data_IF_245594649223
#
_entry.id   IF_245594649223
#
_cell.length_a   1.000
_cell.length_b   1.000
_cell.length_c   1.000
_cell.angle_alpha   90.00
_cell.angle_beta   90.00
_cell.angle_gamma   90.00
#
_symmetry.space_group_name_H-M   'P 1'
#
loop_
_entity.id
_entity.type
_entity.pdbx_description
1 polymer ?
#
# COMPACT_ATOMS: atom_id res chain seq x y z
N UNK A 1 68.68 11.56 -11.45
CA UNK A 1 68.55 11.80 -10.02
C UNK A 1 67.59 12.70 -9.81
N UNK A 2 66.14 12.39 -8.76
CA UNK A 2 65.15 13.40 -8.12
C UNK A 2 64.04 12.75 -9.43
N UNK A 3 62.73 12.99 -8.88
CA UNK A 3 62.26 12.66 -7.14
C UNK A 3 60.27 12.25 -7.73
N UNK A 4 60.34 10.83 -7.35
CA UNK A 4 59.04 10.47 -7.48
C UNK A 4 58.36 12.02 -6.80
N UNK A 5 57.10 12.28 -7.04
CA UNK A 5 55.57 12.86 -6.01
C UNK A 5 54.57 12.48 -6.31
N UNK A 6 54.42 11.18 -6.06
CA UNK A 6 52.78 11.45 -5.79
C UNK A 6 52.23 12.00 -5.43
N UNK A 7 51.48 12.81 -5.80
CA UNK A 7 50.21 13.92 -5.00
C UNK A 7 48.78 12.96 -4.92
N UNK A 8 49.18 12.58 -3.70
CA UNK A 8 47.26 12.23 -3.65
C UNK A 8 46.74 13.48 -2.93
N UNK A 9 45.65 13.59 -3.65
CA UNK A 9 44.76 15.18 -3.61
C UNK A 9 43.27 14.59 -3.39
N UNK A 10 42.97 14.04 -2.58
CA UNK A 10 41.92 14.42 -1.75
C UNK A 10 40.64 14.51 -2.29
N UNK A 11 39.60 12.95 -2.34
CA UNK A 11 38.88 12.98 -2.48
C UNK A 11 37.65 13.48 -1.69
N UNK A 12 37.14 15.03 -1.95
CA UNK A 12 35.93 15.43 -1.23
C UNK A 12 35.28 15.46 -2.36
N UNK A 13 34.35 14.32 -1.40
CA UNK A 13 33.02 13.50 -2.45
C UNK A 13 31.89 14.51 -1.65
N UNK A 14 31.66 15.54 -2.45
CA UNK A 14 30.81 16.10 -2.34
C UNK A 14 29.51 15.09 -1.63
N UNK A 15 29.09 15.23 -0.56
CA UNK A 15 28.11 14.62 0.41
C UNK A 15 26.65 15.46 -0.54
N UNK A 16 26.61 15.19 -1.20
CA UNK A 16 25.24 15.72 -1.74
C UNK A 16 24.34 14.69 -0.93
N UNK A 17 23.76 14.82 -0.42
CA UNK A 17 22.79 14.41 0.57
C UNK A 17 21.42 14.52 -0.67
N UNK A 18 21.60 13.71 -1.92
CA UNK A 18 20.26 13.79 -2.42
C UNK A 18 19.50 13.36 -1.93
N UNK A 19 18.64 14.21 -1.27
CA UNK A 19 17.22 14.62 -0.59
C UNK A 19 16.46 13.69 -1.62
N UNK A 20 16.32 12.25 -1.74
CA UNK A 20 15.69 11.90 -2.75
C UNK A 20 14.29 11.97 -2.40
N UNK A 21 13.69 12.11 -3.79
CA UNK A 21 12.04 12.58 -3.56
C UNK A 21 11.40 11.80 -2.90
N UNK A 22 10.78 12.32 -1.49
CA UNK A 22 9.42 11.90 -0.69
C UNK A 22 8.56 11.19 -1.69
N UNK A 23 8.41 9.94 -2.09
CA UNK A 23 7.29 9.83 -2.85
C UNK A 23 6.16 9.70 -2.00
N UNK A 24 4.88 11.09 -1.84
CA UNK A 24 3.50 10.62 -1.48
C UNK A 24 3.36 9.80 -0.43
N UNK A 25 2.92 10.44 0.91
CA UNK A 25 1.90 9.98 1.82
C UNK A 25 0.35 9.39 1.12
N UNK A 26 0.60 7.56 2.01
CA UNK A 26 -0.59 6.72 1.64
C UNK A 26 -0.26 6.60 -0.04
N UNK A 27 0.93 6.20 -0.96
CA UNK A 27 1.04 6.21 -1.71
C UNK A 27 -0.44 5.27 -2.95
N UNK A 28 -1.22 6.10 -3.66
CA UNK A 28 -2.27 7.01 -3.47
C UNK A 28 -3.81 5.67 -2.83
N UNK A 29 -3.95 5.34 -1.69
CA UNK A 29 -4.78 5.03 -0.57
C UNK A 29 -5.34 3.03 -1.73
N UNK A 30 -4.38 1.88 -1.37
CA UNK A 30 -3.08 2.05 -1.16
C UNK A 30 -3.02 0.98 -2.03
N UNK A 31 -2.39 0.83 -2.85
CA UNK A 31 -2.32 -0.01 -3.97
C UNK A 31 -3.11 -0.86 -4.44
N UNK A 32 -4.48 -0.61 -4.88
CA UNK A 32 -5.92 -1.16 -5.22
C UNK A 32 -5.70 -0.81 -6.67
N UNK A 33 -5.81 -1.36 -7.54
CA UNK A 33 -5.96 -1.65 -8.84
C UNK A 33 -7.56 -1.30 -9.52
N UNK A 34 -8.80 -2.18 -9.07
CA UNK A 34 -9.95 -2.19 -9.12
C UNK A 34 -10.41 -3.05 -7.70
N UNK A 35 -12.35 -2.77 -7.70
CA UNK A 35 -12.94 -3.20 -6.83
C UNK A 35 -13.67 -4.08 -7.52
N UNK A 36 -14.36 -5.21 -7.82
CA UNK A 36 -15.65 -5.86 -8.29
C UNK A 36 -16.28 -6.47 -7.39
N UNK A 37 -17.68 -6.18 -7.97
CA UNK A 37 -18.76 -7.09 -7.01
C UNK A 37 -18.80 -8.85 -7.14
N UNK A 38 -18.88 -9.45 -5.77
CA UNK A 38 -18.99 -11.14 -6.08
C UNK A 38 -20.65 -11.32 -5.18
N UNK A 39 -20.75 -12.30 -5.20
CA UNK A 39 -21.55 -12.91 -4.12
C UNK A 39 -20.85 -12.74 -2.70
N UNK A 40 -21.84 -12.44 -1.41
CA UNK A 40 -21.51 -12.01 -0.91
C UNK A 40 -20.35 -11.41 0.15
N UNK A 41 -19.72 -10.82 -0.88
CA UNK A 41 -17.92 -10.03 -0.84
C UNK A 41 -18.12 -8.66 -1.96
N UNK A 42 -16.54 -8.86 -2.10
CA UNK A 42 -15.83 -8.26 -2.86
C UNK A 42 -14.67 -8.64 -3.61
N UNK A 43 -14.28 -8.54 -4.66
CA UNK A 43 -12.95 -9.49 -5.29
C UNK A 43 -11.80 -8.10 -5.18
N UNK A 44 -10.87 -8.14 -4.78
CA UNK A 44 -9.86 -6.81 -4.86
C UNK A 44 -8.76 -7.39 -5.18
N UNK A 45 -8.63 -6.01 -6.85
CA UNK A 45 -7.19 -6.49 -7.13
C UNK A 45 -6.27 -5.30 -6.89
N UNK A 46 -4.71 -5.82 -6.69
CA UNK A 46 -3.70 -5.13 -6.44
C UNK A 46 -2.81 -4.59 -7.32
N UNK A 47 -2.40 -3.61 -7.81
CA UNK A 47 -1.15 -3.07 -8.59
C UNK A 47 -0.28 -4.01 -8.62
N UNK A 48 0.02 -4.23 -9.74
CA UNK A 48 1.36 -5.13 -10.15
C UNK A 48 2.95 -4.98 -8.80
N UNK A 49 3.10 -3.58 -8.63
CA UNK A 49 4.41 -3.35 -8.01
C UNK A 49 4.49 -3.21 -6.52
N UNK A 50 3.15 -3.63 -5.88
CA UNK A 50 2.85 -3.40 -4.35
C UNK A 50 3.53 -4.70 -3.55
N UNK A 51 3.73 -5.07 -3.72
CA UNK A 51 5.15 -6.11 -2.91
C UNK A 51 4.25 -6.29 -1.08
N UNK A 52 3.31 -6.95 -0.78
CA UNK A 52 2.17 -6.65 0.38
C UNK A 52 2.40 -7.81 0.96
N UNK A 53 2.67 -7.48 1.80
CA UNK A 53 1.95 -8.72 3.17
C UNK A 53 0.30 -8.36 3.72
N UNK A 54 -0.38 -9.12 3.36
CA UNK A 54 -1.99 -8.97 4.07
C UNK A 54 -2.61 -9.97 4.77
N UNK A 55 -3.31 -9.04 5.59
CA UNK A 55 -3.83 -9.99 6.69
C UNK A 55 -5.85 -9.93 6.96
N UNK A 56 -6.55 -11.16 6.82
CA UNK A 56 -7.68 -10.89 6.84
C UNK A 56 -8.23 -12.36 7.70
N UNK A 57 -8.82 -11.43 8.88
CA UNK A 57 -9.34 -12.26 9.97
C UNK A 57 -8.63 -13.54 10.50
N UNK A 58 -7.21 -13.08 11.10
CA UNK A 58 -6.45 -14.52 10.73
C UNK A 58 -6.18 -15.27 9.89
N UNK A 59 -6.04 -15.25 8.20
CA UNK A 59 -5.30 -15.50 7.68
C UNK A 59 -4.42 -14.55 6.86
N UNK A 60 -3.60 -15.21 6.39
CA UNK A 60 -2.20 -14.00 5.88
C UNK A 60 -1.97 -14.57 4.48
N UNK A 61 -1.55 -13.55 3.31
CA UNK A 61 -1.40 -13.49 1.98
C UNK A 61 -0.55 -12.59 1.78
N UNK A 62 -0.06 -12.84 0.42
CA UNK A 62 1.30 -12.26 0.31
C UNK A 62 0.71 -11.94 -1.52
N UNK A 63 0.73 -10.23 -1.48
CA UNK A 63 0.90 -9.75 -2.94
C UNK A 63 2.15 -9.28 -3.56
N UNK A 64 1.95 -9.88 -4.83
CA UNK A 64 3.43 -9.72 -5.92
C UNK A 64 2.93 -9.87 -7.15
N UNK A 65 3.16 -8.72 -8.31
CA UNK A 65 2.90 -8.49 -9.22
C UNK A 65 1.72 -8.71 -9.53
N UNK A 66 0.99 -8.52 -9.04
CA UNK A 66 -1.01 -8.54 -9.19
C UNK A 66 -1.46 -9.66 -8.83
N UNK A 67 -0.95 -10.95 -8.18
CA UNK A 67 -0.37 -12.45 -7.50
C UNK A 67 -0.59 -12.30 -6.30
N UNK A 68 -2.19 -12.78 -5.67
CA UNK A 68 -2.05 -13.13 -4.38
C UNK A 68 -2.50 -14.60 -4.17
N UNK A 69 -1.37 -14.74 -2.80
CA UNK A 69 -0.66 -15.93 -2.49
C UNK A 69 -1.45 -16.44 -0.66
N UNK A 70 -1.52 -17.35 -0.81
CA UNK A 70 -1.94 -17.87 0.60
C UNK A 70 -0.55 -18.44 1.09
N UNK A 71 -1.31 -18.88 2.23
CA UNK A 71 -0.07 -19.41 3.12
C UNK A 71 0.26 -21.11 2.89
N UNK A 72 -0.56 -21.49 1.87
CA UNK A 72 -0.35 -23.35 1.39
C UNK A 72 0.19 -22.66 -0.01
N UNK A 73 0.35 -21.53 -0.40
CA UNK A 73 0.93 -21.45 -1.86
C UNK A 73 0.00 -20.87 -3.40
N UNK A 74 -1.44 -21.12 -2.80
CA UNK A 74 -2.11 -21.08 -3.62
C UNK A 74 -2.30 -19.61 -4.27
N UNK A 75 -2.23 -19.52 -5.83
CA UNK A 75 -2.06 -18.31 -6.41
C UNK A 75 -3.71 -17.55 -6.92
N UNK A 76 -4.28 -16.41 -6.83
CA UNK A 76 -5.01 -16.22 -7.43
C UNK A 76 -4.65 -14.40 -7.97
N UNK A 77 -5.28 -13.72 -8.94
CA UNK A 77 -5.10 -12.41 -9.83
C UNK A 77 -6.09 -11.74 -8.84
N UNK A 78 -6.74 -12.38 -7.40
CA UNK A 78 -7.68 -11.12 -6.93
C UNK A 78 -7.57 -12.04 -5.46
N UNK A 79 -7.97 -10.75 -4.50
CA UNK A 79 -8.32 -11.60 -2.94
C UNK A 79 -9.68 -10.99 -2.73
N UNK A 80 -10.27 -12.32 -2.65
CA UNK A 80 -12.01 -12.19 -2.06
C UNK A 80 -11.93 -11.94 -0.49
N UNK A 81 -13.28 -10.94 -0.25
CA UNK A 81 -13.24 -10.47 1.23
C UNK A 81 -14.56 -10.64 1.08
N UNK A 82 -15.43 -11.00 2.37
CA UNK A 82 -16.44 -10.68 2.46
C UNK A 82 -17.03 -9.44 2.89
N UNK A 83 -18.04 -9.01 2.84
CA UNK A 83 -19.35 -8.18 3.20
C UNK A 83 -19.25 -8.42 4.94
N UNK A 84 -18.96 -6.46 5.47
CA UNK A 84 -19.05 -6.32 6.52
C UNK A 84 -17.44 -7.29 7.49
N UNK A 85 -16.13 -7.61 6.09
CA UNK A 85 -15.55 -8.29 7.61
C UNK A 85 -14.23 -6.66 6.89
N UNK A 86 -13.26 -6.99 7.78
CA UNK A 86 -11.80 -5.91 7.60
C UNK A 86 -10.36 -6.70 7.46
N UNK A 87 -9.65 -5.77 6.96
CA UNK A 87 -8.55 -6.51 6.48
C UNK A 87 -6.70 -5.40 6.49
N UNK A 88 -5.98 -5.87 7.04
CA UNK A 88 -4.93 -5.15 6.41
C UNK A 88 -4.22 -5.16 5.37
N UNK A 89 -3.41 -4.42 4.76
CA UNK A 89 -2.01 -4.72 3.75
C UNK A 89 -1.03 -3.59 4.58
N UNK A 90 0.20 -4.08 4.24
CA UNK A 90 1.56 -3.16 4.68
C UNK A 90 2.84 -3.85 3.55
N UNK A 91 3.15 -3.02 3.02
CA UNK A 91 4.81 -2.64 2.30
C UNK A 91 6.02 -3.12 3.41
N UNK A 92 5.45 -1.99 3.86
CA UNK A 92 6.60 -1.66 5.18
C UNK A 92 6.08 -1.03 6.34
N UNK A 93 6.50 -1.38 7.75
CA UNK A 93 5.83 -1.08 9.19
C UNK A 93 5.33 0.22 9.30
N UNK A 94 6.10 1.52 8.26
CA UNK A 94 5.95 2.94 8.49
C UNK A 94 4.54 2.95 7.60
N UNK A 95 4.33 1.92 6.43
CA UNK A 95 3.33 2.63 5.68
C UNK A 95 2.37 1.57 5.77
N UNK A 96 1.26 2.20 6.17
CA UNK A 96 0.12 0.53 6.27
C UNK A 96 -1.02 1.19 5.58
N UNK A 97 -2.28 0.09 5.45
CA UNK A 97 -4.06 0.35 5.37
C UNK A 97 -4.29 -0.74 5.79
N UNK A 98 -5.73 -0.34 5.93
CA UNK A 98 -6.96 -0.64 6.80
C UNK A 98 -8.12 -0.62 5.77
N UNK A 99 -8.62 -1.60 6.12
CA UNK A 99 -9.54 -2.28 4.90
C UNK A 99 -11.06 -2.50 5.67
N UNK A 100 -12.25 -1.69 4.69
CA UNK A 100 -13.46 -2.35 5.45
C UNK A 100 -14.72 -2.70 4.17
N UNK A 101 -14.78 -3.72 4.10
CA UNK A 101 -15.84 -4.17 2.62
C UNK A 101 -17.26 -4.02 3.40
N UNK A 102 -17.80 -2.65 2.71
CA UNK A 102 -19.28 -2.77 2.66
C UNK A 102 -20.68 -3.02 1.33
N UNK A 103 -21.85 -2.80 2.13
CA UNK A 103 -22.55 -2.99 0.74
C UNK A 103 -23.18 -1.57 1.11
N UNK A 104 -23.98 -0.41 0.11
CA UNK A 104 -24.84 0.71 -0.09
C UNK A 104 -25.15 0.81 -1.41
N UNK A 105 -26.82 0.39 -1.29
CA UNK A 105 -27.67 0.09 -2.19
C UNK A 105 -27.57 -0.35 -3.23
N UNK A 106 -26.96 -1.87 -3.02
CA UNK A 106 -26.67 -2.61 -3.44
C UNK A 106 -25.47 -2.47 -4.41
N UNK A 107 -24.57 -1.38 -4.17
CA UNK A 107 -23.15 -1.38 -4.71
C UNK A 107 -22.40 -2.02 -3.96
N UNK A 108 -21.81 -2.63 -3.92
CA UNK A 108 -20.14 -3.14 -3.20
C UNK A 108 -19.46 -1.66 -2.81
N UNK A 109 -18.98 -1.47 -1.33
CA UNK A 109 -17.74 -0.77 -1.12
C UNK A 109 -16.78 -1.26 -0.33
N UNK A 110 -15.73 -0.25 -0.51
CA UNK A 110 -14.37 -0.89 0.09
C UNK A 110 -13.88 1.08 0.48
N UNK A 111 -14.04 0.80 2.31
CA UNK A 111 -13.72 1.98 2.79
C UNK A 111 -11.78 1.71 3.19
N UNK A 112 -11.16 2.59 2.59
CA UNK A 112 -9.79 2.36 3.10
C UNK A 112 -9.16 3.69 3.69
N UNK A 113 -8.22 3.33 4.60
CA UNK A 113 -7.85 4.41 5.89
C UNK A 113 -6.44 3.62 5.41
N UNK A 114 -5.48 4.89 5.58
CA UNK A 114 -3.83 4.59 4.80
C UNK A 114 -3.18 5.78 6.46
N UNK A 115 -2.42 5.17 6.77
CA UNK A 115 -1.60 5.31 7.86
C UNK A 115 0.10 5.49 7.73
N UNK A 116 0.63 6.77 7.78
CA UNK A 116 2.15 6.74 7.44
C UNK A 116 2.89 7.21 8.70
N UNK A 117 3.85 6.38 9.34
CA UNK A 117 4.04 6.36 10.47
C UNK A 117 5.93 6.77 10.09
N UNK A 118 5.88 7.80 10.26
CA UNK A 118 7.60 7.92 10.07
C UNK A 118 8.33 8.91 11.36
N UNK A 119 9.66 8.08 11.97
CA UNK A 119 10.08 8.70 12.93
C UNK A 119 10.37 10.59 12.73
N UNK A 120 10.36 10.57 14.22
CA UNK A 120 9.86 12.44 14.28
C UNK A 120 8.88 13.41 12.84
N UNK A 121 8.24 12.70 12.48
CA UNK A 121 7.18 13.06 12.32
C UNK A 121 5.55 13.14 13.09
N UNK A 122 4.66 13.87 12.82
CA UNK A 122 3.69 13.37 13.19
C UNK A 122 2.91 12.73 11.94
N UNK A 123 2.05 11.85 12.85
CA UNK A 123 1.57 10.69 11.35
C UNK A 123 0.29 11.37 10.90
N UNK A 124 0.13 11.07 9.86
CA UNK A 124 -0.20 11.38 8.95
C UNK A 124 -1.52 10.32 8.42
N UNK A 125 -2.68 10.84 8.09
CA UNK A 125 -3.92 9.87 7.74
C UNK A 125 -4.65 9.85 6.66
N UNK A 126 -5.51 9.50 5.99
CA UNK A 126 -5.88 9.95 4.88
C UNK A 126 -7.00 8.88 4.67
N UNK A 127 -8.35 9.09 3.92
CA UNK A 127 -9.30 7.86 3.38
C UNK A 127 -9.93 8.08 1.99
N UNK A 128 -10.54 6.95 1.61
CA UNK A 128 -11.20 6.96 0.73
C UNK A 128 -12.03 5.84 0.48
N UNK A 129 -13.16 6.06 -0.33
CA UNK A 129 -14.32 4.79 -0.37
C UNK A 129 -14.06 4.82 -1.79
N UNK A 130 -13.84 3.20 -2.51
CA UNK A 130 -13.74 3.01 -3.91
C UNK A 130 -15.35 2.05 -3.71
N UNK A 131 -15.92 2.27 -4.86
CA UNK A 131 -17.40 1.28 -5.12
C UNK A 131 -16.90 0.40 -6.50
N UNK A 132 -17.97 -0.93 -6.60
CA UNK A 132 -17.90 -1.75 -7.65
C UNK A 132 -18.09 -1.30 -9.22
N UNK A 133 -18.42 -0.19 -8.62
CA UNK A 133 -19.01 1.07 -9.85
C UNK A 133 -17.70 1.78 -10.57
N UNK A 134 -16.50 1.67 -10.04
CA UNK A 134 -15.56 2.66 -10.29
C UNK A 134 -15.47 3.53 -9.98
N UNK A 135 -16.48 4.67 -8.84
CA UNK A 135 -16.68 5.55 -8.19
C UNK A 135 -15.31 5.66 -7.20
N UNK A 136 -15.07 6.80 -7.45
CA UNK A 136 -14.14 6.96 -5.85
C UNK A 136 -14.52 8.34 -5.42
N UNK A 137 -14.33 8.10 -3.94
CA UNK A 137 -15.03 9.44 -2.75
C UNK A 137 -14.26 9.67 -1.89
N UNK A 138 -13.70 11.13 -1.50
CA UNK A 138 -12.81 11.12 0.00
C UNK A 138 -13.71 10.78 0.78
N UNK A 139 -12.70 10.40 2.23
CA UNK A 139 -13.70 9.92 3.27
C UNK A 139 -13.62 11.45 4.01
N UNK A 140 -15.01 11.91 4.38
CA UNK A 140 -14.90 13.25 5.13
C UNK A 140 -14.40 13.09 6.24
N UNK A 141 -13.47 14.41 6.66
CA UNK A 141 -12.48 14.90 7.60
C UNK A 141 -13.18 13.80 9.13
N UNK A 142 -13.15 13.02 9.86
CA UNK A 142 -13.46 13.12 11.28
C UNK A 142 -13.16 14.15 11.83
N UNK A 143 -13.88 15.30 12.18
CA UNK A 143 -13.35 16.41 13.02
C UNK A 143 -13.88 15.69 14.92
#
# INVERSE_FOLDING_TARGET
>A
MRKTNTAIAALLAASSTLAMPSPSIASPICWIDRVTKADGGVNIYFIQKAGLRIMVEGASYISSDGVVRDANGHSQDHLFVKEGAKFFATQMVEDSCSYEVGASGGVGTLTIRSAMNLPGMKPISTGQIVKTDGTVSDLPDSN
#
